data_IF_342232893906
#
_entry.id   IF_342232893906
#
_cell.length_a   1.000
_cell.length_b   1.000
_cell.length_c   1.000
_cell.angle_alpha   90.00
_cell.angle_beta   90.00
_cell.angle_gamma   90.00
#
_symmetry.space_group_name_H-M   'P 1'
#
loop_
_entity.id
_entity.type
_entity.pdbx_description
1 polymer ?
#
# COMPACT_ATOMS: atom_id res chain seq x y z
N UNK A 1 34.94 -6.48 47.48
CA UNK A 1 34.58 -5.30 47.64
C UNK A 1 33.89 -4.34 46.76
N UNK A 2 33.41 -3.97 47.00
CA UNK A 2 32.48 -2.66 47.48
C UNK A 2 32.78 -1.37 46.26
N UNK A 3 31.40 -0.95 46.44
CA UNK A 3 30.44 -0.30 46.44
C UNK A 3 29.20 0.00 45.62
N UNK A 4 27.43 -0.50 45.70
CA UNK A 4 26.62 0.02 45.50
C UNK A 4 26.55 2.05 44.80
N UNK A 5 25.25 2.09 44.40
CA UNK A 5 24.23 2.99 44.67
C UNK A 5 23.05 3.09 43.26
N UNK A 6 21.99 3.38 44.03
CA UNK A 6 20.44 2.87 43.83
C UNK A 6 19.90 3.66 42.81
N UNK A 7 18.47 2.60 42.51
CA UNK A 7 17.09 3.75 42.14
C UNK A 7 16.66 3.62 41.63
N UNK A 8 15.65 2.10 41.56
CA UNK A 8 14.45 1.31 40.67
C UNK A 8 13.28 2.05 41.37
N UNK A 9 11.85 2.28 40.59
CA UNK A 9 11.14 2.12 41.07
C UNK A 9 9.86 2.83 40.11
N UNK A 10 8.69 2.77 40.28
CA UNK A 10 7.30 2.92 39.24
C UNK A 10 6.66 2.62 37.59
N UNK A 11 6.44 1.46 37.63
CA UNK A 11 5.37 1.02 36.75
C UNK A 11 3.97 0.33 37.73
N UNK A 12 2.83 0.41 37.93
CA UNK A 12 2.47 -0.76 38.17
C UNK A 12 1.53 -1.80 37.21
N UNK A 13 1.87 -3.28 37.09
CA UNK A 13 1.00 -4.02 36.61
C UNK A 13 0.47 -4.77 37.76
N UNK A 14 -0.61 -4.80 37.82
CA UNK A 14 -1.87 -5.94 37.62
C UNK A 14 -3.54 -5.49 37.18
N UNK A 15 -3.48 -6.49 36.14
CA UNK A 15 -4.69 -7.20 36.42
C UNK A 15 -5.32 -8.81 36.33
N UNK A 16 -5.40 -9.40 37.05
CA UNK A 16 -5.50 -11.15 36.54
C UNK A 16 -7.12 -10.79 36.93
N UNK A 17 -7.91 -11.72 36.15
CA UNK A 17 -9.40 -11.98 36.01
C UNK A 17 -9.95 -13.32 36.70
N UNK A 18 -10.40 -13.37 37.35
CA UNK A 18 -11.48 -14.62 37.84
C UNK A 18 -12.42 -14.18 38.62
N UNK A 19 -13.59 -14.36 38.61
CA UNK A 19 -15.52 -14.29 39.63
C UNK A 19 -14.94 -15.12 40.45
N UNK A 20 -16.75 -15.83 40.79
CA UNK A 20 -17.98 -15.14 39.87
C UNK A 20 -18.74 -15.11 41.62
N UNK A 21 -20.43 -14.94 41.62
CA UNK A 21 -21.46 -15.04 42.42
C UNK A 21 -21.74 -14.02 43.44
N UNK A 22 -22.76 -13.35 42.96
CA UNK A 22 -23.73 -12.87 44.49
C UNK A 22 -24.60 -11.37 44.40
N UNK A 23 -26.10 -11.95 44.11
CA UNK A 23 -27.04 -10.99 44.03
C UNK A 23 -27.08 -10.14 45.33
N UNK A 24 -27.71 -8.94 44.70
CA UNK A 24 -29.21 -8.41 45.99
C UNK A 24 -29.22 -7.31 45.15
N UNK A 25 -30.93 -6.79 44.75
CA UNK A 25 -31.46 -6.16 45.28
C UNK A 25 -31.70 -4.58 44.97
N UNK A 26 -32.43 -4.08 44.39
CA UNK A 26 -33.79 -3.01 43.39
C UNK A 26 -33.67 -2.03 44.59
N UNK A 27 -34.23 -0.40 44.36
CA UNK A 27 -34.98 0.21 45.08
C UNK A 27 -34.98 1.28 44.20
N UNK A 28 -35.88 1.12 43.01
CA UNK A 28 -36.97 2.40 43.05
C UNK A 28 -37.24 3.73 43.61
N UNK A 29 -37.20 4.66 42.78
CA UNK A 29 -37.93 5.60 42.49
C UNK A 29 -38.46 6.31 41.64
N UNK A 30 -39.43 6.55 40.71
CA UNK A 30 -39.41 7.69 39.66
C UNK A 30 -39.69 8.99 40.73
N UNK A 31 -39.68 10.02 39.76
CA UNK A 31 -41.21 10.76 39.54
C UNK A 31 -41.64 11.37 37.90
N UNK A 32 -42.07 11.07 37.30
CA UNK A 32 -43.50 11.59 36.59
C UNK A 32 -43.03 13.14 36.01
N UNK A 33 -42.60 13.16 34.38
CA UNK A 33 -43.98 13.71 33.74
C UNK A 33 -43.68 15.29 33.11
N UNK A 34 -43.49 15.44 31.73
CA UNK A 34 -44.65 15.96 30.82
C UNK A 34 -44.06 15.97 29.91
N UNK A 35 -44.88 15.32 28.26
CA UNK A 35 -44.87 15.79 27.26
C UNK A 35 -44.12 16.62 26.19
N UNK A 36 -44.07 16.08 25.06
CA UNK A 36 -43.44 16.85 23.97
C UNK A 36 -43.67 15.82 22.26
N UNK A 37 -44.20 15.87 21.49
CA UNK A 37 -43.97 15.54 20.09
C UNK A 37 -43.48 14.24 19.59
N UNK A 38 -43.96 13.98 18.53
CA UNK A 38 -43.71 13.20 17.38
C UNK A 38 -43.29 13.83 16.49
N UNK A 39 -42.31 13.42 15.74
CA UNK A 39 -42.12 13.49 14.11
C UNK A 39 -41.21 12.17 13.59
N UNK A 40 -41.55 11.18 13.34
CA UNK A 40 -41.05 9.94 12.75
C UNK A 40 -40.90 9.55 11.54
N UNK A 41 -40.61 10.17 10.14
CA UNK A 41 -41.14 9.67 9.09
C UNK A 41 -40.84 8.86 8.79
N UNK A 42 -42.28 7.56 8.41
CA UNK A 42 -41.80 6.50 7.77
C UNK A 42 -41.51 6.56 6.45
N UNK A 43 -40.71 5.90 5.73
CA UNK A 43 -40.56 5.01 4.25
C UNK A 43 -40.92 4.18 4.45
N UNK A 44 -42.38 3.95 3.85
CA UNK A 44 -42.67 2.22 3.42
C UNK A 44 -41.80 1.90 1.94
N UNK A 45 -41.42 0.92 2.12
CA UNK A 45 -40.91 0.37 1.24
C UNK A 45 -41.74 -1.00 0.15
N UNK A 46 -42.44 -0.76 -0.65
CA UNK A 46 -42.90 -1.56 -1.29
C UNK A 46 -42.59 -2.94 -1.98
N UNK A 47 -42.90 -4.13 -1.44
CA UNK A 47 -42.76 -5.20 -2.36
C UNK A 47 -43.46 -5.91 -4.07
N UNK A 48 -43.20 -5.58 -4.76
CA UNK A 48 -43.74 -6.50 -5.82
C UNK A 48 -42.72 -6.17 -7.33
N UNK A 49 -42.80 -7.98 -7.70
CA UNK A 49 -42.49 -8.17 -8.96
C UNK A 49 -41.16 -8.11 -9.75
N UNK A 50 -40.73 -9.27 -10.22
CA UNK A 50 -40.04 -9.90 -10.96
C UNK A 50 -41.13 -9.51 -12.62
N UNK A 51 -40.45 -9.61 -13.84
CA UNK A 51 -39.87 -10.61 -14.50
C UNK A 51 -38.70 -10.92 -15.01
N UNK A 52 -38.57 -12.25 -15.38
CA UNK A 52 -38.12 -12.43 -16.92
C UNK A 52 -38.32 -11.86 -18.19
N UNK A 53 -37.30 -12.15 -19.30
CA UNK A 53 -37.10 -11.75 -20.43
C UNK A 53 -36.03 -12.15 -21.05
N UNK A 54 -34.99 -13.17 -21.61
CA UNK A 54 -35.58 -13.24 -22.88
C UNK A 54 -34.28 -12.49 -23.80
N UNK A 55 -33.36 -12.77 -24.86
CA UNK A 55 -33.03 -11.96 -25.69
C UNK A 55 -34.27 -12.57 -26.65
N UNK A 56 -33.61 -11.41 -28.14
CA UNK A 56 -33.04 -11.76 -29.51
C UNK A 56 -32.16 -10.94 -29.65
N UNK A 57 -30.80 -11.37 -30.83
CA UNK A 57 -29.90 -11.05 -32.04
C UNK A 57 -30.59 -9.92 -32.87
N UNK A 58 -29.58 -9.01 -33.34
CA UNK A 58 -30.23 -8.39 -34.64
C UNK A 58 -28.60 -8.23 -35.07
N UNK A 59 -28.34 -8.45 -36.65
CA UNK A 59 -27.15 -7.95 -37.52
C UNK A 59 -26.64 -6.86 -37.64
N UNK A 60 -25.76 -6.65 -38.46
CA UNK A 60 -24.88 -5.53 -38.65
C UNK A 60 -25.76 -4.37 -40.17
N UNK A 61 -25.07 -3.72 -40.53
CA UNK A 61 -23.70 -3.89 -41.47
C UNK A 61 -22.59 -2.88 -41.59
N UNK A 62 -21.45 -3.34 -41.62
CA UNK A 62 -20.21 -2.43 -42.44
C UNK A 62 -19.90 -1.12 -42.64
N UNK A 63 -18.82 -0.24 -42.64
CA UNK A 63 -18.22 0.69 -43.32
C UNK A 63 -16.61 0.27 -43.46
N UNK A 64 -16.33 0.30 -44.60
CA UNK A 64 -14.86 0.16 -45.24
C UNK A 64 -14.62 1.07 -45.11
N UNK A 65 -12.72 1.68 -45.05
CA UNK A 65 -12.17 2.05 -45.65
C UNK A 65 -11.56 3.43 -44.88
N UNK A 66 -10.36 3.52 -45.21
CA UNK A 66 -9.21 3.35 -46.17
C UNK A 66 -7.51 3.79 -45.87
N UNK A 67 -6.79 2.94 -46.37
CA UNK A 67 -5.74 3.41 -45.96
C UNK A 67 -4.76 4.28 -47.22
N UNK A 68 -3.70 5.18 -46.15
CA UNK A 68 -2.96 5.78 -47.23
C UNK A 68 -1.77 5.14 -46.81
N UNK A 69 -1.03 4.93 -47.55
CA UNK A 69 0.64 4.41 -47.98
C UNK A 69 1.58 6.10 -48.83
N UNK A 70 2.32 6.29 -48.25
CA UNK A 70 3.69 6.40 -49.12
C UNK A 70 4.65 7.61 -48.66
N UNK A 71 5.65 7.07 -48.67
CA UNK A 71 7.19 6.98 -48.98
C UNK A 71 7.68 8.49 -48.67
N UNK A 72 9.19 7.68 -48.09
CA UNK A 72 10.34 8.65 -48.81
C UNK A 72 10.94 9.79 -48.44
N UNK A 73 12.24 10.14 -48.64
CA UNK A 73 13.36 9.92 -48.36
C UNK A 73 14.67 10.89 -48.08
N UNK A 74 15.52 9.80 -48.04
CA UNK A 74 17.03 10.40 -48.20
C UNK A 74 17.59 11.26 -47.15
N UNK A 75 18.71 10.93 -46.43
CA UNK A 75 19.94 11.61 -46.01
C UNK A 75 20.77 12.73 -47.02
N UNK A 76 21.31 12.87 -46.15
CA UNK A 76 22.70 12.38 -45.90
C UNK A 76 23.48 12.95 -44.94
N UNK A 77 24.57 12.89 -44.62
CA UNK A 77 25.80 12.88 -43.77
C UNK A 77 26.77 14.09 -43.87
N UNK A 78 27.38 14.71 -43.12
CA UNK A 78 28.43 14.83 -43.11
C UNK A 78 29.28 15.52 -41.79
N UNK A 79 30.45 14.33 -41.33
CA UNK A 79 31.48 14.56 -40.85
C UNK A 79 31.75 16.03 -39.53
N UNK A 80 32.50 16.13 -38.40
CA UNK A 80 32.76 17.03 -37.70
C UNK A 80 34.41 17.48 -38.43
N UNK A 81 35.42 18.38 -37.38
CA UNK A 81 36.14 17.61 -37.25
C UNK A 81 36.75 17.90 -35.62
N UNK A 82 37.72 16.60 -35.41
CA UNK A 82 38.18 16.93 -33.65
C UNK A 82 39.07 17.85 -33.84
N UNK A 83 39.55 19.09 -32.68
CA UNK A 83 40.66 19.49 -31.97
C UNK A 83 41.19 19.04 -30.63
N UNK A 84 42.10 18.31 -30.87
CA UNK A 84 42.89 18.05 -29.43
C UNK A 84 43.86 19.26 -29.38
N UNK A 85 43.77 19.76 -27.91
CA UNK A 85 44.56 20.97 -27.39
C UNK A 85 45.10 20.71 -26.03
N UNK A 86 46.55 20.04 -25.47
CA UNK A 86 46.49 19.76 -24.40
C UNK A 86 47.24 20.84 -23.57
N UNK A 87 47.66 20.82 -22.44
CA UNK A 87 48.60 22.31 -21.33
C UNK A 87 47.46 22.95 -21.00
N UNK A 88 47.49 23.03 -19.46
CA UNK A 88 47.81 23.15 -18.76
C UNK A 88 47.37 22.99 -17.43
N UNK A 89 48.91 22.36 -16.57
CA UNK A 89 48.90 21.89 -15.23
C UNK A 89 49.64 22.91 -14.85
N UNK A 90 48.26 23.63 -14.12
CA UNK A 90 49.26 24.75 -12.94
C UNK A 90 47.91 25.54 -12.17
N UNK A 91 47.79 25.28 -10.85
CA UNK A 91 46.57 25.88 -10.07
C UNK A 91 45.25 25.46 -10.38
N UNK A 92 45.01 24.04 -9.48
CA UNK A 92 43.61 23.77 -8.74
C UNK A 92 44.18 24.23 -7.44
N UNK A 93 43.51 25.62 -6.78
CA UNK A 93 43.47 25.38 -5.61
C UNK A 93 41.74 24.46 -5.39
N UNK A 94 42.41 23.38 -4.59
CA UNK A 94 41.46 22.64 -3.90
C UNK A 94 40.11 23.66 -3.29
N UNK A 95 38.46 23.94 -3.79
CA UNK A 95 37.81 24.70 -3.07
C UNK A 95 37.57 23.34 -2.31
N UNK A 96 37.83 23.32 -0.63
CA UNK A 96 37.41 22.86 0.28
C UNK A 96 36.21 22.89 0.64
N UNK A 97 35.17 21.80 -0.48
CA UNK A 97 33.66 21.72 -0.16
C UNK A 97 33.62 21.19 0.68
N UNK A 98 32.77 22.21 1.48
CA UNK A 98 32.25 21.22 2.79
C UNK A 98 31.09 20.33 2.39
N UNK A 99 30.99 18.81 2.85
CA UNK A 99 30.09 17.80 2.13
C UNK A 99 29.04 17.96 2.52
N UNK A 100 27.84 18.24 1.87
CA UNK A 100 26.59 18.61 2.37
C UNK A 100 26.11 17.74 3.40
N UNK A 101 25.54 17.09 4.50
CA UNK A 101 25.26 16.60 5.55
C UNK A 101 23.57 16.84 6.34
N UNK A 102 22.95 15.77 6.65
CA UNK A 102 21.93 15.99 7.64
C UNK A 102 22.18 16.24 9.01
N UNK A 103 21.37 17.13 9.43
CA UNK A 103 21.61 17.52 10.68
C UNK A 103 20.27 18.05 11.52
N UNK A 104 19.92 18.18 12.74
CA UNK A 104 18.67 18.28 13.02
C UNK A 104 18.60 20.26 12.76
N UNK A 105 17.44 21.08 12.46
CA UNK A 105 16.76 22.37 12.43
C UNK A 105 17.22 22.76 13.39
N UNK A 106 17.64 23.71 13.21
CA UNK A 106 17.86 25.27 14.33
C UNK A 106 16.71 26.31 14.20
N UNK A 107 17.04 27.01 15.19
CA UNK A 107 16.57 28.59 14.90
C UNK A 107 16.69 29.10 13.48
N UNK A 108 18.04 29.41 13.39
CA UNK A 108 18.73 30.46 12.50
C UNK A 108 18.27 29.67 10.88
N UNK A 109 18.11 28.55 10.55
CA UNK A 109 17.59 27.54 9.20
C UNK A 109 16.04 27.64 9.26
N UNK A 110 14.93 28.84 10.16
CA UNK A 110 13.71 29.22 9.84
C UNK A 110 12.90 29.92 8.91
N UNK A 111 13.78 30.59 7.96
CA UNK A 111 13.95 31.24 7.05
C UNK A 111 13.56 30.32 5.98
N UNK A 112 14.62 29.79 5.72
CA UNK A 112 14.85 28.89 4.71
C UNK A 112 13.39 27.65 4.44
N UNK A 113 12.91 27.28 6.18
CA UNK A 113 12.07 26.12 6.26
C UNK A 113 11.21 26.92 5.74
N UNK A 114 10.46 28.19 6.04
CA UNK A 114 9.40 28.94 5.74
C UNK A 114 9.31 29.07 4.26
N UNK A 115 10.23 29.26 3.75
CA UNK A 115 10.60 29.76 2.01
C UNK A 115 10.25 28.19 1.49
N UNK A 116 10.77 27.43 1.96
CA UNK A 116 10.99 26.50 1.11
C UNK A 116 9.45 25.21 1.13
N UNK A 117 8.66 25.55 2.61
CA UNK A 117 7.47 25.32 2.41
C UNK A 117 6.42 26.29 1.63
N UNK A 118 6.50 27.68 1.60
CA UNK A 118 5.36 28.11 1.22
C UNK A 118 6.10 28.26 -0.88
N UNK A 119 7.54 27.46 -0.97
CA UNK A 119 7.73 27.33 -2.75
C UNK A 119 7.11 26.37 -2.77
N UNK A 120 7.64 24.88 -2.40
CA UNK A 120 7.16 23.48 -2.59
C UNK A 120 5.71 23.04 -2.35
N UNK A 121 4.80 23.18 -1.24
CA UNK A 121 3.51 23.09 -1.11
C UNK A 121 2.67 23.21 -1.79
N UNK A 122 2.32 24.47 -2.52
CA UNK A 122 0.98 24.98 -2.64
C UNK A 122 0.56 24.31 -4.38
N UNK A 123 1.37 23.82 -5.10
CA UNK A 123 0.96 23.15 -6.28
C UNK A 123 0.19 21.83 -5.83
N UNK A 124 0.67 21.37 -4.61
CA UNK A 124 0.18 20.11 -4.46
C UNK A 124 -1.03 19.75 -3.28
N UNK A 125 -0.85 20.92 -2.40
CA UNK A 125 -1.90 21.24 -1.12
C UNK A 125 -1.90 22.24 -0.81
N UNK A 126 -3.48 22.34 -0.46
CA UNK A 126 -3.86 23.88 -0.02
C UNK A 126 -3.90 24.12 1.39
N UNK A 127 -3.72 25.04 2.18
CA UNK A 127 -3.61 25.34 3.36
C UNK A 127 -2.84 26.83 3.44
N UNK A 128 -2.15 27.38 5.02
CA UNK A 128 -1.60 28.22 4.99
C UNK A 128 -0.35 27.20 5.59
N UNK A 129 0.76 27.36 4.22
CA UNK A 129 2.05 26.48 4.07
C UNK A 129 3.35 27.18 4.80
N UNK A 130 3.12 28.60 5.22
CA UNK A 130 3.83 29.26 6.27
C UNK A 130 3.54 29.03 8.13
N UNK A 131 2.10 29.24 8.00
CA UNK A 131 1.75 28.83 9.47
C UNK A 131 2.09 27.08 9.73
N UNK A 132 1.99 26.29 8.73
CA UNK A 132 2.41 25.28 8.95
C UNK A 132 3.95 24.66 9.34
N UNK A 133 4.54 25.55 8.68
CA UNK A 133 6.30 25.72 8.60
C UNK A 133 6.53 26.13 10.00
N UNK A 134 5.67 27.02 10.66
CA UNK A 134 6.35 27.40 11.96
C UNK A 134 5.75 26.50 12.82
N UNK A 135 4.33 25.89 12.84
CA UNK A 135 4.34 25.05 13.93
C UNK A 135 4.83 23.79 13.80
N UNK A 136 5.60 23.35 13.29
CA UNK A 136 5.88 21.96 12.64
C UNK A 136 8.32 22.37 13.55
N UNK A 137 8.19 23.31 13.02
CA UNK A 137 9.23 23.82 13.77
C UNK A 137 9.25 24.28 14.80
N UNK A 138 8.57 24.73 15.43
CA UNK A 138 8.11 25.62 16.93
C UNK A 138 8.17 24.37 17.34
N UNK A 139 7.27 23.28 17.33
CA UNK A 139 7.06 21.94 18.11
C UNK A 139 8.58 21.31 17.87
N UNK A 140 9.13 21.04 17.15
CA UNK A 140 10.90 20.34 16.77
C UNK A 140 11.75 21.07 17.67
N UNK A 141 11.97 22.66 17.58
CA UNK A 141 12.59 23.51 18.76
C UNK A 141 12.16 23.34 20.16
N UNK A 142 10.70 23.07 20.57
CA UNK A 142 10.49 23.07 21.96
C UNK A 142 10.91 21.55 22.56
N UNK A 143 11.78 20.81 22.20
CA UNK A 143 12.12 19.48 22.30
C UNK A 143 10.90 18.23 21.50
N UNK A 144 10.94 18.33 20.47
CA UNK A 144 9.73 17.79 19.93
C UNK A 144 8.00 17.30 20.58
N UNK A 145 7.97 17.94 21.90
CA UNK A 145 6.33 17.44 22.39
C UNK A 145 5.89 17.99 21.38
N UNK A 146 4.94 17.34 20.83
CA UNK A 146 3.71 17.56 19.96
C UNK A 146 2.59 18.18 21.35
N UNK A 147 2.01 18.95 21.39
CA UNK A 147 1.04 19.25 22.43
C UNK A 147 -0.20 19.26 21.95
N UNK A 148 -0.18 19.38 20.47
CA UNK A 148 -1.52 19.65 19.77
C UNK A 148 -2.16 18.20 19.30
N UNK A 149 -1.20 17.32 19.56
CA UNK A 149 -0.90 15.84 18.65
C UNK A 149 -1.63 14.71 19.70
N UNK A 150 -3.60 14.47 19.28
CA UNK A 150 -3.92 13.72 19.81
C UNK A 150 -3.13 12.46 18.98
N UNK A 151 -2.87 11.67 18.43
CA UNK A 151 -2.22 10.39 17.60
C UNK A 151 -0.91 10.53 17.76
N UNK A 152 0.25 11.83 17.55
CA UNK A 152 1.48 12.35 18.04
C UNK A 152 1.86 12.16 19.08
N UNK A 153 3.58 11.55 19.01
CA UNK A 153 4.09 11.81 20.75
C UNK A 153 5.10 12.85 20.17
N UNK A 154 5.88 13.11 18.98
CA UNK A 154 7.03 13.43 18.82
C UNK A 154 7.45 13.91 17.49
N UNK A 155 7.70 15.24 17.50
CA UNK A 155 8.13 15.90 15.73
C UNK A 155 9.53 16.00 16.16
N UNK A 156 10.21 16.06 15.04
CA UNK A 156 11.73 15.87 14.23
C UNK A 156 11.82 16.71 13.11
N UNK A 157 12.35 17.60 13.15
CA UNK A 157 13.48 17.99 11.79
C UNK A 157 14.70 18.05 11.41
N UNK A 158 15.16 17.52 10.50
CA UNK A 158 16.02 17.68 9.69
C UNK A 158 15.88 18.44 8.34
N UNK A 159 17.19 19.33 8.16
CA UNK A 159 17.71 19.68 7.72
C UNK A 159 19.16 19.25 6.56
N UNK A 160 19.48 19.38 5.57
CA UNK A 160 20.52 18.81 4.60
C UNK A 160 21.12 20.54 4.27
N UNK A 161 21.93 20.35 4.57
CA UNK A 161 22.97 21.81 4.27
C UNK A 161 24.61 21.50 3.96
N UNK A 162 25.44 22.22 3.58
CA UNK A 162 26.79 22.36 3.83
C UNK A 162 27.34 23.76 4.52
N UNK A 163 28.22 24.02 4.08
CA UNK A 163 28.67 25.13 4.88
C UNK A 163 27.96 26.93 4.49
N UNK A 164 27.77 26.54 2.73
CA UNK A 164 27.07 27.76 2.52
C UNK A 164 25.64 27.82 2.33
N UNK A 165 24.81 26.82 2.33
CA UNK A 165 23.24 26.94 1.84
C UNK A 165 22.25 25.11 2.63
N UNK A 166 21.40 25.76 2.75
CA UNK A 166 20.55 24.74 2.65
C UNK A 166 19.95 24.03 1.70
N UNK A 167 19.34 23.07 1.59
CA UNK A 167 18.97 21.90 0.07
C UNK A 167 17.69 21.56 0.54
N UNK A 168 17.51 21.30 1.54
CA UNK A 168 16.17 20.72 1.80
C UNK A 168 16.11 20.31 3.35
N UNK A 169 14.76 19.65 3.81
CA UNK A 169 14.42 19.43 4.93
C UNK A 169 13.49 18.27 4.73
N UNK A 170 13.23 17.48 6.21
CA UNK A 170 12.51 16.11 6.02
C UNK A 170 11.93 16.48 7.78
N UNK A 171 10.44 16.21 7.77
CA UNK A 171 9.57 16.56 8.91
C UNK A 171 9.05 15.34 9.17
N UNK A 172 9.09 15.03 10.57
CA UNK A 172 8.99 13.37 11.13
C UNK A 172 8.27 13.22 12.54
N UNK A 173 7.17 12.52 12.10
CA UNK A 173 6.06 12.96 13.34
C UNK A 173 5.67 11.19 13.89
N UNK A 174 6.53 10.98 15.20
CA UNK A 174 6.39 10.08 16.09
C UNK A 174 4.52 9.64 16.05
N UNK A 175 4.33 8.37 15.68
CA UNK A 175 3.23 8.05 16.57
C UNK A 175 2.86 7.82 17.62
N UNK A 176 2.06 7.28 18.22
CA UNK A 176 1.64 6.35 19.47
C UNK A 176 1.78 5.12 19.37
N UNK A 177 1.40 4.59 18.28
CA UNK A 177 1.32 3.06 17.58
C UNK A 177 2.31 2.74 16.65
N UNK A 178 3.57 3.50 17.62
CA UNK A 178 5.25 3.35 16.91
C UNK A 178 5.34 3.04 15.50
N UNK A 179 4.84 4.30 14.74
CA UNK A 179 5.31 4.39 13.29
C UNK A 179 5.89 5.71 13.49
N UNK A 180 6.11 5.87 12.02
CA UNK A 180 6.38 7.71 11.63
C UNK A 180 5.92 8.17 10.44
N UNK A 181 5.55 9.04 10.49
CA UNK A 181 5.16 9.88 9.35
C UNK A 181 6.00 10.78 9.16
N UNK A 182 6.45 10.38 7.72
CA UNK A 182 7.09 11.88 6.73
C UNK A 182 5.96 13.13 6.24
N UNK A 183 6.06 14.23 7.08
CA UNK A 183 4.94 15.21 6.64
C UNK A 183 5.96 16.58 7.05
N UNK A 184 6.50 17.38 5.74
CA UNK A 184 6.57 16.82 4.41
C UNK A 184 7.97 16.36 4.26
N UNK A 185 9.14 16.01 3.01
CA UNK A 185 9.98 15.39 2.76
C UNK A 185 10.46 16.65 1.77
N UNK A 186 11.34 17.45 1.39
CA UNK A 186 11.27 18.49 0.79
C UNK A 186 12.89 18.53 0.49
N UNK A 187 12.92 19.35 -0.63
CA UNK A 187 14.00 19.56 -1.34
C UNK A 187 13.72 20.59 -2.26
N UNK A 188 15.22 21.83 -1.95
CA UNK A 188 14.69 23.12 -2.84
C UNK A 188 14.46 22.84 -4.44
N UNK A 189 13.98 23.12 -5.14
CA UNK A 189 13.38 22.90 -6.30
C UNK A 189 14.63 23.51 -7.61
N UNK A 190 15.47 24.09 -6.86
CA UNK A 190 16.73 24.31 -8.07
C UNK A 190 18.05 23.54 -7.77
N UNK A 191 17.82 22.41 -6.46
CA UNK A 191 18.55 21.30 -6.33
C UNK A 191 18.14 19.94 -6.22
N UNK A 192 17.03 19.45 -7.01
CA UNK A 192 16.28 18.28 -7.40
C UNK A 192 17.36 17.95 -8.49
N UNK A 193 17.06 16.50 -8.21
CA UNK A 193 18.22 15.78 -9.29
C UNK A 193 19.31 15.88 -8.75
N UNK A 194 19.66 16.34 -8.15
CA UNK A 194 21.30 16.75 -7.81
C UNK A 194 21.35 16.44 -6.43
N UNK A 195 22.74 16.16 -5.91
CA UNK A 195 23.86 15.87 -4.31
C UNK A 195 23.11 15.07 -3.89
N UNK A 196 22.40 13.77 -4.16
CA UNK A 196 21.26 12.59 -3.87
C UNK A 196 20.71 13.17 -2.45
N UNK A 197 20.08 14.61 -2.86
CA UNK A 197 19.61 14.98 -1.30
C UNK A 197 18.17 14.68 -0.74
N UNK A 198 17.33 14.18 -1.93
CA UNK A 198 16.11 13.40 -1.39
C UNK A 198 16.33 12.20 -0.64
N UNK A 199 17.63 11.50 -1.24
CA UNK A 199 18.24 10.11 -0.82
C UNK A 199 18.59 10.10 0.76
N UNK A 200 19.56 11.23 0.80
CA UNK A 200 20.27 11.21 2.23
C UNK A 200 19.19 11.87 3.30
N UNK A 201 18.08 12.89 2.78
CA UNK A 201 16.73 12.61 3.99
C UNK A 201 16.08 11.96 4.19
N UNK A 202 15.67 11.14 3.24
CA UNK A 202 14.94 9.41 3.33
C UNK A 202 15.89 8.70 4.63
N UNK A 203 17.25 8.52 4.00
CA UNK A 203 17.99 7.79 4.74
C UNK A 203 18.24 8.16 6.06
N UNK A 204 18.55 9.89 6.57
CA UNK A 204 17.97 10.08 7.85
C UNK A 204 16.60 9.69 8.60
N UNK A 205 15.56 9.85 7.54
CA UNK A 205 13.98 9.12 8.11
C UNK A 205 14.20 8.64 8.82
N UNK A 206 14.29 6.87 7.88
CA UNK A 206 14.50 5.82 8.17
C UNK A 206 15.33 5.47 9.08
N UNK A 207 16.61 6.44 9.32
CA UNK A 207 17.55 5.67 10.86
C UNK A 207 17.03 6.30 11.69
N UNK A 208 16.50 7.59 11.74
CA UNK A 208 15.46 8.09 13.03
C UNK A 208 14.68 6.85 13.21
N UNK A 209 13.59 6.85 12.57
CA UNK A 209 12.51 5.53 12.49
C UNK A 209 12.93 4.13 13.13
N UNK A 210 13.81 4.09 13.04
CA UNK A 210 14.77 2.61 13.53
C UNK A 210 15.26 2.80 14.93
N UNK A 211 15.59 4.06 14.75
CA UNK A 211 16.39 4.35 16.28
C UNK A 211 15.06 4.39 17.45
N UNK A 212 13.81 5.10 16.78
CA UNK A 212 12.59 4.90 17.70
C UNK A 212 12.04 3.62 17.79
N UNK A 213 12.69 2.81 17.24
CA UNK A 213 11.75 1.89 16.98
C UNK A 213 10.37 1.43 16.61
N UNK A 214 10.34 2.30 15.92
CA UNK A 214 8.94 2.14 14.80
C UNK A 214 9.14 1.09 13.78
N UNK A 215 8.07 0.75 13.59
CA UNK A 215 7.74 -0.63 12.12
C UNK A 215 7.76 -0.53 11.53
N UNK A 216 6.90 0.72 11.18
CA UNK A 216 6.91 1.17 9.96
C UNK A 216 6.77 3.02 9.51
N UNK A 217 7.13 3.39 8.55
CA UNK A 217 7.58 4.51 7.59
C UNK A 217 6.03 4.89 7.11
N UNK A 218 5.56 6.01 6.85
CA UNK A 218 4.37 6.44 5.81
C UNK A 218 4.43 7.82 5.57
N UNK A 219 3.85 7.85 4.31
CA UNK A 219 3.77 9.08 4.22
C UNK A 219 2.47 9.55 3.17
N UNK A 220 1.45 10.71 2.75
CA UNK A 220 1.07 10.51 1.85
C UNK A 220 1.53 11.23 0.77
N UNK A 221 1.53 11.28 -0.79
CA UNK A 221 1.58 11.87 -1.74
C UNK A 221 0.52 12.18 -2.96
N UNK A 222 0.33 13.77 -3.04
CA UNK A 222 -0.36 13.99 -4.29
C UNK A 222 -0.47 13.30 -5.51
N UNK A 223 -1.55 12.65 -6.36
CA UNK A 223 -1.70 12.82 -7.42
C UNK A 223 -1.07 13.70 -8.70
N UNK A 224 -0.79 14.91 -8.43
CA UNK A 224 -0.35 15.67 -8.55
C UNK A 224 1.23 16.04 -8.88
N UNK A 225 2.06 15.31 -7.94
CA UNK A 225 3.01 14.87 -7.42
C UNK A 225 3.91 13.51 -8.29
N UNK A 226 3.70 13.11 -9.22
CA UNK A 226 4.08 11.98 -9.70
C UNK A 226 5.46 11.38 -9.82
N UNK A 227 6.56 12.49 -10.06
CA UNK A 227 7.61 12.75 -9.54
C UNK A 227 8.11 11.89 -8.03
N UNK A 228 7.54 12.59 -6.90
CA UNK A 228 7.49 12.16 -5.40
C UNK A 228 6.85 10.55 -5.32
N UNK A 229 5.91 9.70 -6.21
CA UNK A 229 5.32 9.00 -6.02
C UNK A 229 6.06 7.68 -6.94
N UNK A 230 6.93 8.06 -7.60
CA UNK A 230 8.17 7.16 -8.07
C UNK A 230 9.22 7.37 -7.78
N UNK A 231 9.71 8.42 -6.89
CA UNK A 231 10.79 8.41 -5.65
C UNK A 231 10.78 7.61 -5.00
N UNK A 232 9.28 7.80 -3.69
CA UNK A 232 8.95 6.91 -2.88
C UNK A 232 8.92 5.31 -3.18
N UNK A 233 8.52 4.98 -4.62
CA UNK A 233 8.13 3.54 -4.73
C UNK A 233 9.31 2.98 -4.86
N UNK A 234 10.37 3.59 -5.56
CA UNK A 234 11.27 3.33 -5.94
C UNK A 234 12.55 3.06 -4.64
N UNK A 235 11.91 3.84 -3.27
CA UNK A 235 12.98 3.32 -2.23
C UNK A 235 11.84 2.46 -1.23
N UNK A 236 11.24 1.70 -1.83
CA UNK A 236 10.47 0.79 -1.50
C UNK A 236 9.69 1.01 -0.17
N UNK A 237 8.75 2.00 -1.00
CA UNK A 237 7.26 2.40 -0.46
C UNK A 237 6.14 1.82 -1.23
N UNK A 238 5.44 1.29 -0.48
CA UNK A 238 4.58 0.37 -0.72
C UNK A 238 2.90 1.55 -1.03
N UNK A 239 2.12 1.26 -1.92
CA UNK A 239 0.37 2.20 -2.03
C UNK A 239 -0.10 1.57 -1.37
N UNK A 240 -0.68 1.85 0.07
CA UNK A 240 -2.00 1.23 0.68
C UNK A 240 -3.40 1.27 0.03
N UNK A 241 -3.62 2.76 -0.14
CA UNK A 241 -4.98 3.30 -1.09
C UNK A 241 -4.53 4.49 -1.32
N UNK A 242 -5.91 5.05 -1.47
CA UNK A 242 -5.95 6.67 -2.15
C UNK A 242 -7.17 7.30 -1.25
N UNK A 243 -7.15 8.32 -1.02
CA UNK A 243 -8.50 9.12 -0.47
C UNK A 243 -8.20 10.15 -1.82
N UNK A 244 -9.60 10.74 -2.00
CA UNK A 244 -9.88 11.62 -2.89
C UNK A 244 -10.22 13.08 -2.22
N UNK A 245 -9.61 14.50 -2.28
CA UNK A 245 -9.77 15.44 -2.25
C UNK A 245 -9.29 15.79 -0.41
N UNK A 246 -8.56 14.86 -0.15
CA UNK A 246 -8.13 15.25 1.67
C UNK A 246 -7.22 16.58 1.82
N UNK A 247 -6.45 16.73 1.19
CA UNK A 247 -5.67 17.92 1.10
C UNK A 247 -5.75 18.67 0.31
N UNK A 248 -6.54 18.61 -1.17
CA UNK A 248 -6.72 20.02 -1.97
C UNK A 248 -8.10 19.02 -2.65
N UNK A 249 -9.37 19.93 -2.87
CA UNK A 249 -10.19 19.95 -3.32
C UNK A 249 -9.64 19.55 -5.21
N UNK A 250 -10.70 18.85 -5.77
CA UNK A 250 -10.07 17.63 -7.15
C UNK A 250 -9.25 16.95 -6.93
N UNK A 251 -8.37 17.18 -5.93
CA UNK A 251 -7.16 16.17 -5.98
C UNK A 251 -7.23 14.72 -5.03
N UNK A 252 -6.47 13.70 -5.97
CA UNK A 252 -6.31 12.48 -4.90
C UNK A 252 -5.04 12.43 -4.66
N UNK A 253 -5.23 12.00 -3.35
CA UNK A 253 -3.54 11.75 -2.77
C UNK A 253 -3.53 9.78 -2.13
N UNK A 254 -2.54 9.59 -2.84
CA UNK A 254 -1.96 8.44 -2.33
C UNK A 254 -1.25 7.81 -1.14
N UNK A 255 -1.82 7.18 -0.55
CA UNK A 255 -1.68 6.61 1.43
C UNK A 255 -0.35 5.86 0.85
N UNK A 256 1.31 6.08 1.05
CA UNK A 256 2.22 5.08 1.19
C UNK A 256 2.50 4.84 2.37
N UNK A 257 3.57 3.12 2.26
CA UNK A 257 4.25 3.27 3.89
C UNK A 257 5.38 2.22 3.15
N UNK A 258 6.53 2.09 4.04
CA UNK A 258 7.63 1.21 4.24
C UNK A 258 7.78 0.64 5.71
N UNK A 259 7.86 -0.96 5.38
CA UNK A 259 8.04 -1.82 6.57
C UNK A 259 9.71 -1.41 7.06
N UNK A 260 9.64 -1.47 8.54
CA UNK A 260 11.05 -0.93 8.13
C UNK A 260 12.08 -1.86 8.94
N UNK A 261 11.13 -2.98 9.77
CA UNK A 261 11.80 -4.36 10.49
C UNK A 261 11.24 -5.58 9.36
N UNK A 262 11.14 -5.81 8.20
CA UNK A 262 10.97 -7.16 7.63
C UNK A 262 11.72 -7.70 8.13
N UNK A 263 11.22 -9.07 8.41
CA UNK A 263 12.36 -10.68 8.94
C UNK A 263 13.30 -10.90 7.74
N UNK A 264 14.24 -10.60 7.57
CA UNK A 264 14.86 -11.03 6.24
C UNK A 264 14.60 -12.37 5.93
N UNK A 265 14.56 -12.41 4.87
CA UNK A 265 13.98 -14.14 4.25
C UNK A 265 15.16 -15.03 4.73
N UNK A 266 14.60 -16.17 5.45
CA UNK A 266 15.91 -16.78 6.20
C UNK A 266 16.75 -17.11 4.81
N UNK A 267 17.94 -17.29 5.10
CA UNK A 267 18.79 -18.06 4.25
C UNK A 267 18.58 -19.37 3.86
N UNK A 268 18.10 -20.12 3.04
CA UNK A 268 18.13 -21.46 2.53
C UNK A 268 16.82 -21.32 2.44
N UNK A 269 15.63 -20.65 2.38
CA UNK A 269 14.50 -21.17 1.91
C UNK A 269 14.56 -21.88 0.35
N UNK A 270 13.88 -22.90 0.51
CA UNK A 270 13.98 -23.50 -0.96
C UNK A 270 13.34 -22.79 -2.22
N UNK A 271 13.92 -22.97 -3.45
CA UNK A 271 13.00 -22.74 -4.82
C UNK A 271 11.52 -22.59 -4.91
N UNK A 272 10.67 -21.70 -4.78
CA UNK A 272 9.44 -21.54 -5.15
C UNK A 272 9.02 -21.96 -6.49
N UNK A 273 8.23 -22.82 -7.12
CA UNK A 273 7.93 -22.63 -8.71
C UNK A 273 6.52 -23.08 -8.60
N UNK A 274 5.82 -21.83 -9.73
CA UNK A 274 4.65 -21.87 -9.91
C UNK A 274 4.46 -22.56 -10.86
N UNK A 275 3.05 -23.87 -11.16
CA UNK A 275 3.10 -24.76 -12.57
C UNK A 275 0.86 -24.81 -12.03
N UNK A 276 0.79 -25.67 -12.91
CA UNK A 276 -0.69 -25.77 -13.12
C UNK A 276 -0.96 -27.42 -12.13
N UNK A 277 -1.71 -27.15 -11.69
CA UNK A 277 -2.23 -28.25 -10.73
C UNK A 277 -2.48 -29.48 -11.20
N UNK A 278 -1.22 -30.84 -10.95
CA UNK A 278 -1.77 -31.82 -11.34
C UNK A 278 -2.54 -33.11 -10.12
N UNK A 279 -3.01 -34.48 -11.06
CA UNK A 279 -3.84 -34.90 -10.02
C UNK A 279 -3.56 -35.23 -8.63
N UNK A 280 -2.23 -35.05 -8.84
CA UNK A 280 -1.70 -35.96 -7.16
C UNK A 280 -1.56 -34.72 -6.02
N UNK A 281 -1.62 -33.61 -6.87
CA UNK A 281 -1.85 -32.12 -6.23
C UNK A 281 -3.30 -31.96 -5.44
N UNK A 282 -4.29 -32.69 -5.70
CA UNK A 282 -5.30 -32.66 -5.10
C UNK A 282 -5.63 -32.74 -4.09
N UNK A 283 -5.32 -33.80 -3.30
CA UNK A 283 -5.49 -33.96 -1.95
C UNK A 283 -4.42 -32.76 -0.94
N UNK A 284 -3.16 -32.22 -1.22
CA UNK A 284 -3.01 -31.50 -0.30
C UNK A 284 -3.33 -29.89 -0.88
N UNK A 285 -4.01 -29.55 -2.14
CA UNK A 285 -4.54 -28.43 -2.25
C UNK A 285 -5.87 -28.06 -1.36
N UNK A 286 -6.71 -29.58 -1.66
CA UNK A 286 -8.28 -29.57 -0.56
C UNK A 286 -7.56 -29.19 0.35
N UNK A 287 -6.97 -29.62 1.52
CA UNK A 287 -6.63 -29.00 2.50
C UNK A 287 -5.99 -27.73 3.14
N UNK A 288 -5.53 -27.36 2.09
CA UNK A 288 -4.75 -25.81 2.10
C UNK A 288 -5.75 -24.84 2.41
N UNK A 289 -6.97 -25.34 1.18
CA UNK A 289 -7.92 -24.22 0.48
C UNK A 289 -9.18 -23.96 1.56
N UNK A 290 -9.48 -25.56 2.29
CA UNK A 290 -9.74 -25.61 3.16
C UNK A 290 -10.00 -25.03 4.57
N UNK A 291 -8.48 -25.32 5.05
CA UNK A 291 -7.97 -24.42 6.39
C UNK A 291 -7.68 -23.17 5.92
N UNK A 292 -7.61 -22.49 4.71
CA UNK A 292 -8.05 -20.87 4.52
C UNK A 292 -9.13 -20.45 4.47
N UNK A 293 -10.07 -21.11 3.92
CA UNK A 293 -11.29 -20.47 3.88
C UNK A 293 -12.28 -20.96 4.62
N UNK A 294 -12.68 -22.18 4.98
CA UNK A 294 -13.72 -22.83 6.39
C UNK A 294 -13.73 -21.74 7.55
N UNK A 295 -12.55 -21.20 8.20
CA UNK A 295 -12.74 -20.64 9.17
C UNK A 295 -12.93 -18.94 8.57
N UNK A 296 -13.40 -18.84 7.81
CA UNK A 296 -14.16 -17.04 7.26
C UNK A 296 -15.30 -17.08 6.22
N UNK A 297 -15.23 -18.33 6.00
CA UNK A 297 -16.33 -18.57 4.79
C UNK A 297 -17.83 -19.38 5.67
N UNK A 298 -18.89 -19.23 5.58
CA UNK A 298 -20.21 -19.89 6.16
C UNK A 298 -20.33 -20.69 5.01
N UNK A 299 -20.05 -22.05 5.44
CA UNK A 299 -20.94 -23.00 4.23
C UNK A 299 -20.05 -23.34 3.06
N UNK A 300 -18.82 -23.18 3.54
CA UNK A 300 -17.99 -24.11 2.89
C UNK A 300 -17.01 -25.21 3.18
N UNK A 301 -17.49 -26.44 2.47
CA UNK A 301 -16.54 -27.66 3.11
C UNK A 301 -15.79 -28.29 2.18
N UNK A 302 -16.00 -30.02 2.46
CA UNK A 302 -15.18 -30.19 1.04
C UNK A 302 -16.18 -30.41 0.09
N UNK A 303 -17.40 -30.56 -0.22
CA UNK A 303 -18.43 -30.48 -1.16
C UNK A 303 -18.09 -29.34 -2.02
N UNK A 304 -17.71 -27.94 -1.31
CA UNK A 304 -17.36 -26.90 -2.69
C UNK A 304 -15.92 -27.23 -3.27
N UNK A 305 -14.72 -27.82 -2.14
CA UNK A 305 -13.82 -28.02 -2.94
C UNK A 305 -13.93 -28.52 -4.37
N UNK A 306 -14.90 -30.38 -4.06
CA UNK A 306 -15.22 -30.98 -5.04
C UNK A 306 -15.81 -30.42 -6.00
N UNK A 307 -16.59 -29.51 -5.79
CA UNK A 307 -16.74 -28.03 -7.01
C UNK A 307 -16.10 -27.69 -7.30
N UNK A 308 -14.88 -27.17 -6.79
CA UNK A 308 -13.84 -26.19 -7.93
C UNK A 308 -12.81 -27.44 -8.73
N UNK A 309 -12.47 -28.99 -8.03
CA UNK A 309 -11.91 -29.98 -8.70
C UNK A 309 -12.83 -30.16 -10.23
N UNK A 310 -14.18 -30.20 -10.04
CA UNK A 310 -14.95 -30.17 -10.82
C UNK A 310 -15.28 -29.46 -12.33
N UNK A 311 -14.71 -28.47 -11.74
CA UNK A 311 -14.72 -26.80 -12.70
C UNK A 311 -13.48 -27.07 -13.07
N UNK A 312 -12.04 -27.49 -12.63
CA UNK A 312 -10.58 -28.12 -13.09
C UNK A 312 -10.63 -28.74 -14.19
N UNK A 313 -11.37 -29.88 -14.10
CA UNK A 313 -11.63 -30.76 -14.67
C UNK A 313 -11.99 -30.36 -15.79
N UNK A 314 -12.99 -29.58 -16.40
CA UNK A 314 -13.55 -28.95 -17.49
C UNK A 314 -12.96 -27.24 -18.36
N UNK A 315 -11.64 -27.53 -17.99
CA UNK A 315 -10.86 -26.21 -18.03
C UNK A 315 -10.94 -26.38 -19.60
N UNK A 316 -10.60 -27.14 -20.13
CA UNK A 316 -10.71 -27.95 -21.80
C UNK A 316 -12.07 -27.68 -23.08
N UNK A 317 -12.75 -26.90 -22.28
CA UNK A 317 -14.28 -26.91 -23.20
C UNK A 317 -13.92 -25.09 -23.18
N UNK A 318 -13.17 -24.46 -22.31
CA UNK A 318 -13.25 -23.04 -22.67
C UNK A 318 -14.76 -22.17 -22.48
N UNK A 319 -15.11 -23.17 -22.06
CA UNK A 319 -16.75 -22.29 -22.19
C UNK A 319 -17.08 -21.62 -20.61
N UNK A 320 -17.44 -20.22 -21.02
CA UNK A 320 -17.67 -19.36 -20.22
C UNK A 320 -18.65 -19.71 -18.96
N UNK A 321 -20.04 -20.32 -19.84
CA UNK A 321 -21.19 -20.85 -19.34
C UNK A 321 -20.90 -22.11 -18.34
N UNK A 322 -20.17 -22.88 -18.42
CA UNK A 322 -19.65 -24.06 -18.04
C UNK A 322 -18.88 -23.62 -16.10
N UNK A 323 -18.25 -22.61 -16.34
CA UNK A 323 -17.73 -21.50 -15.20
C UNK A 323 -16.46 -22.66 -15.15
N UNK A 324 -15.58 -23.19 -15.83
CA UNK A 324 -14.52 -23.72 -15.77
C UNK A 324 -13.59 -22.94 -14.80
N UNK A 325 -12.22 -23.59 -14.24
CA UNK A 325 -11.41 -23.26 -13.58
C UNK A 325 -9.99 -23.35 -14.00
N UNK A 326 -9.10 -22.47 -14.08
CA UNK A 326 -7.51 -23.13 -14.00
C UNK A 326 -7.03 -23.22 -12.91
N UNK A 327 -6.31 -23.77 -12.13
CA UNK A 327 -5.99 -23.76 -10.64
C UNK A 327 -4.27 -24.00 -11.12
N UNK A 328 -3.68 -22.83 -10.55
CA UNK A 328 -2.30 -22.72 -10.25
C UNK A 328 -2.17 -23.07 -9.11
N UNK A 329 -0.61 -23.74 -8.67
CA UNK A 329 0.05 -23.94 -6.97
C UNK A 329 1.15 -23.56 -7.56
N UNK A 330 1.88 -22.91 -6.61
CA UNK A 330 2.91 -23.00 -5.53
C UNK A 330 3.41 -24.28 -5.28
N UNK A 331 4.73 -25.03 -5.46
CA UNK A 331 5.33 -26.13 -5.16
C UNK A 331 6.68 -25.68 -4.46
N UNK A 332 7.34 -26.02 -3.17
CA UNK A 332 8.69 -25.87 -2.52
C UNK A 332 9.61 -27.12 -3.59
N UNK A 333 10.95 -27.03 -3.74
CA UNK A 333 11.88 -27.81 -3.99
C UNK A 333 11.64 -29.71 -4.11
N UNK A 334 11.14 -30.28 -2.77
CA UNK A 334 10.47 -31.41 -2.06
C UNK A 334 8.94 -31.47 -2.73
N UNK A 335 8.76 -30.66 -3.47
CA UNK A 335 6.97 -30.83 -4.52
C UNK A 335 6.48 -30.65 -3.50
N UNK A 336 6.50 -30.24 -2.46
CA UNK A 336 4.96 -29.91 -1.40
C UNK A 336 4.37 -28.78 -1.88
N UNK A 337 3.02 -29.11 -1.93
CA UNK A 337 1.95 -27.70 -2.25
C UNK A 337 2.04 -26.61 -0.77
N UNK A 338 2.25 -25.48 -1.32
CA UNK A 338 2.53 -23.94 -0.63
C UNK A 338 1.03 -23.06 -0.50
N UNK A 339 0.87 -22.95 -2.04
CA UNK A 339 -0.06 -22.22 -2.27
C UNK A 339 -1.07 -22.49 -3.75
N UNK A 340 -2.20 -21.93 -3.96
CA UNK A 340 -3.01 -22.04 -4.64
C UNK A 340 -3.82 -20.90 -4.99
N UNK A 341 -3.41 -20.74 -6.22
CA UNK A 341 -4.36 -20.34 -7.31
C UNK A 341 -5.31 -20.56 -7.90
N UNK A 342 -7.08 -20.41 -8.12
CA UNK A 342 -7.71 -20.66 -9.07
C UNK A 342 -8.91 -19.46 -9.84
N UNK A 343 -8.48 -19.64 -11.35
CA UNK A 343 -8.76 -18.76 -11.80
C UNK A 343 -10.04 -18.97 -12.55
N UNK A 344 -10.26 -18.03 -13.07
CA UNK A 344 -12.33 -18.24 -13.62
C UNK A 344 -12.21 -16.93 -14.53
N UNK A 345 -12.38 -16.86 -15.79
CA UNK A 345 -13.11 -15.79 -16.38
C UNK A 345 -14.36 -15.22 -16.51
N UNK A 346 -14.66 -14.14 -16.03
CA UNK A 346 -15.76 -13.52 -16.85
C UNK A 346 -16.59 -12.91 -17.85
N UNK A 347 -17.46 -13.26 -18.09
CA UNK A 347 -18.13 -12.55 -19.37
C UNK A 347 -17.81 -11.37 -19.57
N UNK A 348 -17.19 -10.29 -18.96
CA UNK A 348 -16.96 -8.68 -19.19
C UNK A 348 -15.00 -9.45 -18.91
N UNK A 349 -14.77 -9.69 -19.42
CA UNK A 349 -12.87 -9.96 -19.44
C UNK A 349 -12.32 -10.10 -18.60
N UNK A 350 -12.74 -9.91 -17.39
CA UNK A 350 -11.93 -10.08 -16.18
C UNK A 350 -11.55 -11.07 -15.41
N UNK A 351 -10.93 -11.47 -14.56
CA UNK A 351 -10.51 -12.87 -14.59
C UNK A 351 -10.82 -12.97 -12.48
N UNK A 352 -11.96 -13.79 -12.02
CA UNK A 352 -12.02 -14.16 -10.41
C UNK A 352 -10.47 -15.23 -10.13
N UNK A 353 -10.05 -14.63 -9.32
CA UNK A 353 -8.91 -15.34 -8.79
C UNK A 353 -9.08 -16.18 -7.54
N UNK A 354 -9.64 -17.32 -7.14
CA UNK A 354 -10.11 -17.67 -5.96
C UNK A 354 -10.72 -18.93 -6.02
N UNK A 355 -10.11 -20.52 -4.99
CA UNK A 355 -9.14 -19.30 -3.68
C UNK A 355 -8.11 -18.87 -4.53
N UNK A 356 -7.37 -18.06 -3.04
CA UNK A 356 -6.19 -17.73 -3.50
C UNK A 356 -5.74 -17.54 -2.06
N UNK A 357 -4.74 -18.50 -1.60
CA UNK A 357 -4.57 -18.81 -0.36
C UNK A 357 -2.80 -19.31 -0.69
N UNK A 358 -2.19 -19.39 0.57
CA UNK A 358 -0.88 -19.69 0.89
C UNK A 358 -0.57 -20.35 2.11
N UNK A 359 0.50 -21.28 2.16
CA UNK A 359 0.94 -21.51 4.05
C UNK A 359 1.78 -20.62 4.53
N UNK A 360 2.07 -19.49 3.66
CA UNK A 360 2.83 -18.28 4.50
C UNK A 360 2.84 -17.22 3.14
N UNK A 361 3.79 -16.38 3.81
CA UNK A 361 3.72 -15.56 2.95
C UNK A 361 4.65 -14.83 1.31
N UNK A 362 5.79 -15.76 1.37
CA UNK A 362 6.46 -15.96 0.16
C UNK A 362 5.79 -16.71 -0.66
N UNK A 363 5.37 -18.01 -0.23
CA UNK A 363 4.56 -18.60 -1.21
C UNK A 363 3.25 -18.10 -1.52
N UNK A 364 2.47 -16.80 -1.28
CA UNK A 364 1.33 -16.20 -1.85
C UNK A 364 2.49 -14.75 -2.93
N UNK A 365 3.25 -14.64 -1.95
CA UNK A 365 4.00 -13.13 -3.13
C UNK A 365 4.28 -14.10 -4.01
N UNK A 366 4.92 -15.45 -4.51
CA UNK A 366 5.65 -15.96 -5.41
C UNK A 366 4.22 -15.87 -6.74
N UNK A 367 3.19 -16.74 -6.11
CA UNK A 367 1.95 -16.57 -6.93
C UNK A 367 1.53 -15.60 -7.66
N UNK A 368 1.70 -14.73 -6.52
CA UNK A 368 1.17 -13.11 -6.94
C UNK A 368 2.31 -12.16 -8.17
N UNK A 369 3.87 -12.71 -8.36
CA UNK A 369 4.41 -12.24 -9.10
C UNK A 369 4.06 -12.95 -10.21
N UNK A 370 3.52 -14.28 -10.56
CA UNK A 370 3.63 -14.71 -11.44
C UNK A 370 2.45 -15.47 -12.35
N UNK A 371 0.94 -14.73 -11.32
CA UNK A 371 -0.60 -15.21 -11.59
C UNK A 371 -0.81 -14.11 -13.23
N UNK A 372 0.10 -12.29 -13.09
CA UNK A 372 -0.10 -11.82 -13.99
C UNK A 372 -0.16 -12.07 -15.84
N UNK A 373 1.56 -12.79 -15.74
CA UNK A 373 1.63 -13.25 -17.10
C UNK A 373 0.96 -14.41 -17.39
N UNK A 374 0.61 -15.34 -16.39
CA UNK A 374 -0.28 -16.69 -16.57
C UNK A 374 -1.75 -16.37 -17.38
N UNK A 375 -2.61 -15.77 -16.53
CA UNK A 375 -3.75 -15.33 -16.35
C UNK A 375 -4.26 -14.22 -17.28
N UNK A 376 -3.70 -13.00 -17.84
CA UNK A 376 -3.39 -11.73 -18.26
C UNK A 376 -2.47 -11.62 -19.45
N UNK A 377 -2.02 -12.73 -20.20
CA UNK A 377 -1.17 -12.38 -20.80
C UNK A 377 -1.08 -11.11 -22.01
N UNK A 378 -1.66 -10.81 -22.57
CA UNK A 378 -2.51 -9.70 -23.29
C UNK A 378 -3.00 -8.31 -22.51
N UNK A 379 -2.62 -8.73 -21.27
CA UNK A 379 -3.43 -7.65 -20.36
C UNK A 379 -5.01 -7.90 -19.82
N UNK A 380 -4.95 -7.21 -18.88
CA UNK A 380 -6.44 -7.88 -18.36
C UNK A 380 -6.88 -7.02 -16.94
N UNK A 381 -7.96 -7.65 -16.02
CA UNK A 381 -8.48 -7.03 -14.96
C UNK A 381 -8.52 -8.18 -14.16
N UNK A 382 -7.92 -8.70 -12.95
CA UNK A 382 -7.69 -9.83 -11.63
C UNK A 382 -8.34 -9.60 -11.05
N UNK A 383 -9.46 -9.98 -10.16
CA UNK A 383 -10.09 -9.61 -8.93
C UNK A 383 -10.16 -11.05 -7.74
N UNK A 384 -10.19 -10.85 -6.57
CA UNK A 384 -9.49 -12.10 -5.34
C UNK A 384 -11.21 -11.24 -4.23
N UNK A 385 -11.15 -12.05 -3.21
CA UNK A 385 -12.12 -11.75 -1.95
C UNK A 385 -11.15 -12.36 -1.34
N UNK A 386 -10.50 -11.16 -0.19
CA UNK A 386 -10.22 -11.99 0.84
C UNK A 386 -10.34 -11.37 2.27
N UNK A 387 -10.14 -12.09 3.13
CA UNK A 387 -10.25 -11.68 4.70
C UNK A 387 -9.07 -9.98 4.98
N UNK A 388 -9.87 -9.26 5.75
CA UNK A 388 -8.38 -8.52 5.65
C UNK A 388 -8.07 -8.75 7.48
N UNK A 389 -6.50 -9.10 6.97
CA UNK A 389 -5.72 -9.61 7.36
C UNK A 389 -4.12 -8.59 6.90
N UNK A 390 -3.88 -8.19 8.08
CA UNK A 390 -2.31 -7.22 7.57
C UNK A 390 -1.16 -8.06 7.21
N UNK A 391 -1.10 -9.15 7.08
CA UNK A 391 -0.03 -10.11 6.22
C UNK A 391 -0.04 -10.56 4.68
N UNK A 392 -1.88 -11.07 4.25
CA UNK A 392 -1.91 -11.10 3.36
C UNK A 392 -2.26 -9.33 2.73
N UNK A 393 -2.79 -8.91 2.71
CA UNK A 393 -2.50 -7.39 2.91
C UNK A 393 -1.54 -6.62 1.89
N UNK A 394 -0.18 -6.86 3.11
CA UNK A 394 0.83 -6.48 2.87
C UNK A 394 1.50 -7.01 1.38
N UNK A 395 1.19 -8.75 1.12
CA UNK A 395 2.00 -9.13 0.13
C UNK A 395 0.99 -8.84 -1.33
N UNK A 396 -0.54 -8.60 -1.22
CA UNK A 396 -1.23 -8.15 -2.47
C UNK A 396 -0.85 -6.55 -2.54
N UNK A 397 -0.64 -5.85 -1.74
CA UNK A 397 -0.30 -4.30 -2.10
C UNK A 397 0.59 -4.21 -2.71
N UNK A 398 2.29 -5.16 -2.13
CA UNK A 398 3.60 -5.06 -2.57
C UNK A 398 3.44 -5.74 -4.03
N UNK A 399 2.45 -6.44 -4.59
CA UNK A 399 2.27 -6.90 -5.76
C UNK A 399 1.43 -6.06 -6.64
N UNK A 400 0.95 -4.85 -6.15
CA UNK A 400 0.02 -3.92 -7.04
C UNK A 400 -1.51 -4.09 -6.76
N UNK A 401 -1.93 -5.01 -6.24
CA UNK A 401 -3.48 -5.12 -5.77
C UNK A 401 -3.66 -3.63 -4.93
N UNK A 402 -4.84 -3.44 -5.22
CA UNK A 402 -5.76 -2.10 -4.81
C UNK A 402 -7.17 -2.80 -4.21
N UNK A 403 -7.60 -2.17 -2.77
CA UNK A 403 -8.66 -2.28 -2.46
C UNK A 403 -9.79 -1.78 -3.48
N UNK A 404 -10.67 -2.10 -3.88
CA UNK A 404 -11.92 -2.03 -4.59
C UNK A 404 -13.02 -1.60 -3.70
N UNK A 405 -13.12 -2.48 -2.78
CA UNK A 405 -14.31 -2.08 -1.51
C UNK A 405 -14.05 -3.29 -0.54
N UNK A 406 -14.76 -3.23 0.70
CA UNK A 406 -15.33 -3.79 1.53
C UNK A 406 -16.83 -4.32 1.68
N UNK A 407 -16.66 -5.90 2.15
CA UNK A 407 -18.09 -5.96 1.37
C UNK A 407 -18.62 -6.84 3.07
N UNK A 408 -19.34 -6.08 3.71
CA UNK A 408 -19.73 -6.46 4.96
C UNK A 408 -21.02 -7.66 5.19
N UNK A 409 -20.88 -8.80 5.75
CA UNK A 409 -21.54 -9.60 5.59
C UNK A 409 -21.65 -10.83 4.33
N UNK A 410 -21.01 -10.73 3.54
CA UNK A 410 -20.80 -11.29 2.37
C UNK A 410 -20.40 -12.85 2.42
N UNK A 411 -19.59 -13.23 3.51
CA UNK A 411 -19.31 -14.41 3.49
C UNK A 411 -19.25 -15.09 4.96
N UNK A 412 -19.63 -14.32 5.82
CA UNK A 412 -20.12 -14.14 7.03
C UNK A 412 -20.49 -13.17 8.09
N UNK A 413 -21.50 -13.06 8.57
CA UNK A 413 -22.18 -12.34 9.34
C UNK A 413 -21.34 -11.27 9.87
N UNK A 414 -20.33 -11.77 10.74
CA UNK A 414 -19.79 -11.29 11.41
C UNK A 414 -18.47 -10.31 11.02
N UNK A 415 -18.20 -10.33 9.61
CA UNK A 415 -17.34 -10.02 9.12
C UNK A 415 -17.12 -8.92 8.08
N UNK A 416 -16.34 -8.58 7.53
CA UNK A 416 -15.98 -7.57 6.39
C UNK A 416 -14.73 -8.65 5.38
N UNK A 417 -15.31 -8.73 4.12
CA UNK A 417 -14.28 -9.96 3.22
C UNK A 417 -13.51 -7.97 1.88
N UNK A 418 -12.50 -7.73 2.00
CA UNK A 418 -12.03 -7.39 0.77
C UNK A 418 -12.27 -7.66 0.19
N UNK A 419 -12.67 -7.11 -1.46
CA UNK A 419 -12.80 -7.32 -2.23
C UNK A 419 -10.93 -6.26 -2.96
N UNK A 420 -10.40 -6.96 -3.37
CA UNK A 420 -9.24 -6.44 -4.32
C UNK A 420 -8.86 -6.65 -5.42
N UNK A 421 -8.52 -5.87 -6.29
CA UNK A 421 -8.16 -5.84 -7.64
C UNK A 421 -6.66 -5.59 -8.20
N UNK A 422 -6.31 -6.02 -8.92
CA UNK A 422 -5.01 -5.64 -9.71
C UNK A 422 -5.33 -5.40 -11.76
N UNK A 423 -5.25 -4.65 -11.88
CA UNK A 423 -5.02 -4.68 -13.19
C UNK A 423 -3.62 -4.86 -13.92
N UNK A 424 -3.50 -5.80 -15.27
CA UNK A 424 -2.32 -6.05 -16.04
C UNK A 424 -2.31 -5.13 -17.31
N UNK A 425 -1.53 -4.60 -17.31
CA UNK A 425 -1.21 -3.75 -18.49
C UNK A 425 -0.51 -4.89 -19.56
N UNK A 426 -1.54 -5.06 -20.94
CA UNK A 426 -0.61 -5.75 -22.17
C UNK A 426 1.07 -5.58 -22.17
N UNK A 427 1.43 -6.30 -22.60
CA UNK A 427 2.74 -6.16 -23.61
C UNK A 427 2.16 -5.55 -24.81
N UNK A 428 3.59 -4.79 -24.84
CA UNK A 428 2.99 -3.71 -26.29
C UNK A 428 3.50 -5.11 -27.65
#
# INVERSE_FOLDING_TARGET
MAATFPGEDNFPRDIDPGGPDGTVASLVEEPRGRTGERVVDRITVDHRGSPDTSSPDTSGPDTDGSDTNSSGANGPDTNGPDTSGAHDTSNRHEPNGAEARVRPVTEADRQFVRALFAESLPAHYSGDHLAHADRVLDAHLAGGVDRYGHFSLRQRMFVLADARECYGVVHLVCKRQRTVKISPLLVSPSYRGRLLGGYALLAKAEEYARATGARQLYCTVSETNPATLRFMRLNGFVVAGSAFEQYKPGVREFMLYKVLNAPEPAPGRGELTVRDLVDGDVPAMSALVLAAFEPVCTGLGQDWVDALVRAYRRRHTRDLNQKYKDIHVVVDRDGRLRGVAATGPKKGGSTKVMPLCAADPEALSELLARLPERVCPQGGRMYSHQPPDPTTSRVLQAHGWEVDALLPGAYRDDQCMVQWSRRVEGGP
#
